data_IF_236909872311
#
_entry.id   IF_236909872311
#
_cell.length_a   1.000
_cell.length_b   1.000
_cell.length_c   1.000
_cell.angle_alpha   90.00
_cell.angle_beta   90.00
_cell.angle_gamma   90.00
#
_symmetry.space_group_name_H-M   'P 1'
#
loop_
_entity.id
_entity.type
_entity.pdbx_description
1 polymer ?
#
# COMPACT_ATOMS: atom_id res chain seq x y z
N UNK A 1 8.22 -10.16 9.43
CA UNK A 1 7.31 -9.36 10.93
C UNK A 1 7.39 -9.84 11.81
N UNK A 2 7.69 -9.25 13.14
CA UNK A 2 7.61 -9.95 13.86
C UNK A 2 5.60 -9.69 14.62
N UNK A 3 5.25 -11.28 15.75
CA UNK A 3 4.18 -10.97 16.61
C UNK A 3 3.96 -9.38 16.63
N UNK A 4 4.51 -8.46 17.04
CA UNK A 4 4.60 -7.12 17.48
C UNK A 4 3.68 -6.37 16.04
N UNK A 5 4.67 -6.38 14.78
CA UNK A 5 4.30 -5.99 13.89
C UNK A 5 3.11 -6.27 13.14
N UNK A 6 2.97 -7.53 13.24
CA UNK A 6 1.68 -7.89 12.37
C UNK A 6 0.49 -7.36 13.56
N UNK A 7 0.46 -7.20 14.30
CA UNK A 7 -0.54 -6.53 15.44
C UNK A 7 -0.57 -5.04 15.06
N UNK A 8 0.67 -4.53 15.19
CA UNK A 8 0.85 -3.36 14.74
C UNK A 8 0.10 -2.46 13.21
N UNK A 9 0.51 -3.78 12.59
CA UNK A 9 -0.49 -3.54 10.84
C UNK A 9 -1.77 -3.38 10.84
N UNK A 10 -2.07 -4.38 11.69
CA UNK A 10 -3.64 -4.51 12.03
C UNK A 10 -4.53 -2.94 12.50
N UNK A 11 -3.64 -2.78 13.66
CA UNK A 11 -3.90 -1.65 14.48
C UNK A 11 -4.54 -0.88 13.15
N UNK A 12 -3.21 -0.45 12.95
CA UNK A 12 -3.33 0.55 11.91
C UNK A 12 -4.40 0.54 10.75
N UNK A 13 -4.68 -0.39 10.24
CA UNK A 13 -5.95 -0.84 9.11
C UNK A 13 -7.08 -0.67 10.02
N UNK A 14 -7.67 -0.99 10.83
CA UNK A 14 -8.37 -0.90 11.88
C UNK A 14 -8.64 0.84 12.49
N UNK A 15 -7.63 1.26 12.90
CA UNK A 15 -7.65 2.89 12.89
C UNK A 15 -8.43 3.85 11.44
N UNK A 16 -7.67 3.37 10.57
CA UNK A 16 -8.11 4.11 8.90
C UNK A 16 -9.23 3.39 9.05
N UNK A 17 -9.85 2.34 9.23
CA UNK A 17 -11.05 1.98 9.33
C UNK A 17 -12.19 2.78 10.49
N UNK A 18 -11.51 3.10 11.47
CA UNK A 18 -12.42 4.40 12.44
C UNK A 18 -12.19 5.73 12.25
N UNK A 19 -11.22 6.31 11.95
CA UNK A 19 -10.52 7.21 11.74
C UNK A 19 -11.11 8.27 10.53
N UNK A 20 -10.88 7.59 8.97
CA UNK A 20 -10.97 8.10 7.85
C UNK A 20 -12.07 9.27 7.97
N UNK A 21 -11.51 10.52 7.72
CA UNK A 21 -12.15 11.72 7.87
C UNK A 21 -13.76 12.11 7.25
N UNK A 22 -13.78 11.52 5.42
CA UNK A 22 -14.86 10.73 4.55
C UNK A 22 -15.77 9.68 5.41
N UNK A 23 -16.54 10.26 6.03
CA UNK A 23 -18.33 9.59 6.72
C UNK A 23 -18.32 7.96 6.08
N UNK A 24 -18.81 8.47 4.79
CA UNK A 24 -19.26 7.46 3.70
C UNK A 24 -17.99 6.25 3.23
N UNK A 25 -17.01 7.32 3.11
CA UNK A 25 -15.92 6.06 2.51
C UNK A 25 -14.91 5.33 4.08
N UNK A 26 -15.45 5.93 4.99
CA UNK A 26 -15.36 5.03 6.01
C UNK A 26 -16.06 4.08 6.36
N UNK A 27 -17.22 4.08 6.35
CA UNK A 27 -18.11 3.03 6.23
C UNK A 27 -17.95 1.86 5.00
N UNK A 28 -17.55 2.04 3.94
CA UNK A 28 -17.36 1.61 2.98
C UNK A 28 -16.51 0.90 3.02
N UNK A 29 -14.88 1.07 3.89
CA UNK A 29 -13.88 0.68 3.59
C UNK A 29 -13.69 -0.12 5.23
N UNK A 30 -15.10 0.28 6.08
CA UNK A 30 -14.86 -0.99 7.31
C UNK A 30 -15.88 -2.50 6.79
N UNK A 31 -17.07 -2.20 5.50
CA UNK A 31 -17.20 -3.31 4.77
C UNK A 31 -15.98 -4.35 4.34
N UNK A 32 -15.53 -3.62 3.39
CA UNK A 32 -14.34 -3.87 2.97
C UNK A 32 -13.76 -4.54 3.70
N UNK A 33 -12.89 -3.95 4.37
CA UNK A 33 -12.19 -5.06 5.34
C UNK A 33 -12.61 -6.20 5.90
N UNK A 34 -14.09 -6.26 5.80
CA UNK A 34 -14.70 -7.04 6.94
C UNK A 34 -14.72 -8.59 5.94
N UNK A 35 -14.95 -7.97 5.07
CA UNK A 35 -14.91 -8.71 3.27
C UNK A 35 -13.77 -9.50 3.01
N UNK A 36 -13.05 -8.71 3.21
CA UNK A 36 -11.70 -9.10 2.40
C UNK A 36 -10.01 -8.59 3.92
N UNK A 37 -10.15 -9.16 4.57
CA UNK A 37 -9.38 -9.40 5.58
C UNK A 37 -8.35 -8.83 5.26
N UNK A 38 -7.15 -8.16 6.11
CA UNK A 38 -6.15 -7.80 5.87
C UNK A 38 -5.09 -8.57 6.08
N UNK A 39 -3.92 -9.23 4.99
CA UNK A 39 -3.22 -10.36 4.85
C UNK A 39 -1.94 -9.77 5.65
N UNK A 40 -1.40 -9.84 6.92
CA UNK A 40 -0.52 -9.15 7.06
C UNK A 40 1.61 -9.89 7.58
N UNK A 41 0.78 -11.36 6.40
CA UNK A 41 1.61 -12.30 7.22
C UNK A 41 3.27 -12.22 6.50
N UNK A 42 3.16 -11.19 5.58
CA UNK A 42 4.53 -10.71 4.71
C UNK A 42 4.07 -9.20 4.14
N UNK A 43 5.31 -8.69 3.73
CA UNK A 43 5.44 -7.33 3.27
C UNK A 43 4.54 -7.51 1.78
N UNK A 44 4.88 -8.89 0.93
CA UNK A 44 4.15 -9.01 0.02
C UNK A 44 2.60 -9.10 -0.35
N UNK A 45 2.00 -10.02 0.98
CA UNK A 45 0.72 -10.42 1.09
C UNK A 45 0.15 -9.06 1.52
N UNK A 46 0.69 -8.43 2.40
CA UNK A 46 -0.17 -7.19 2.43
C UNK A 46 -0.05 -5.33 1.65
N UNK A 47 1.20 -5.48 0.95
CA UNK A 47 1.27 -4.76 -0.66
C UNK A 47 0.47 -5.19 -1.37
N UNK A 48 0.80 -6.69 -1.69
CA UNK A 48 -1.12 -7.08 -2.75
C UNK A 48 -2.48 -6.44 -2.05
N UNK A 49 -2.84 -6.63 -0.82
CA UNK A 49 -3.99 -6.44 -0.24
C UNK A 49 -4.49 -4.95 -0.22
N UNK A 50 -3.14 -4.11 -0.03
CA UNK A 50 -3.68 -2.47 0.02
C UNK A 50 -3.93 -2.37 -1.30
N UNK A 51 -2.87 -2.96 -2.39
CA UNK A 51 -3.73 -2.96 -3.86
C UNK A 51 -4.77 -2.90 -4.15
N UNK A 52 -5.42 -4.27 -4.00
CA UNK A 52 -6.78 -4.66 -3.93
C UNK A 52 -7.63 -3.58 -3.45
N UNK A 53 -7.42 -3.75 -2.27
CA UNK A 53 -8.21 -2.34 -1.39
C UNK A 53 -8.15 -1.11 -2.66
N UNK A 54 -7.46 -0.52 -2.71
CA UNK A 54 -7.38 0.45 -3.62
C UNK A 54 -7.87 0.28 -4.98
N UNK A 55 -7.80 -0.84 -5.44
CA UNK A 55 -8.78 -1.09 -6.84
C UNK A 55 -10.20 -0.91 -6.48
N UNK A 56 -10.51 -1.57 -5.42
CA UNK A 56 -11.95 -1.69 -5.07
C UNK A 56 -12.80 -0.39 -5.04
N UNK A 57 -11.77 0.87 -4.77
CA UNK A 57 -12.36 2.22 -4.71
C UNK A 57 -12.10 2.75 -6.23
N UNK A 58 -10.85 2.08 -6.84
CA UNK A 58 -11.04 2.91 -8.34
C UNK A 58 -12.53 2.20 -9.12
N UNK A 59 -12.23 1.20 -8.94
CA UNK A 59 -13.75 0.25 -9.57
C UNK A 59 -15.25 1.18 -9.00
N UNK A 60 -15.43 1.50 -7.90
CA UNK A 60 -16.23 2.41 -7.46
C UNK A 60 -16.71 3.68 -7.95
N UNK A 61 -15.33 4.29 -8.15
CA UNK A 61 -15.15 5.98 -9.20
C UNK A 61 -15.10 5.16 -10.03
N UNK A 62 -15.49 4.78 -11.26
CA UNK A 62 -14.70 4.28 -12.45
C UNK A 62 -13.25 4.89 -12.79
N UNK A 63 -12.84 4.51 -12.20
CA UNK A 63 -11.09 4.38 -12.63
C UNK A 63 -10.35 3.33 -13.30
N UNK A 64 -9.16 3.50 -13.84
CA UNK A 64 -8.44 2.19 -14.12
C UNK A 64 -7.86 1.33 -13.02
N UNK A 65 -8.26 0.34 -13.29
CA UNK A 65 -7.03 -0.25 -11.67
C UNK A 65 -5.51 -0.88 -12.30
N UNK A 66 -5.38 -0.42 -11.19
CA UNK A 66 -3.56 -0.87 -11.00
C UNK A 66 -3.43 -2.25 -11.01
N UNK A 67 -2.45 -2.50 -12.02
CA UNK A 67 -1.77 -3.79 -12.22
C UNK A 67 -0.99 -4.21 -10.53
N UNK A 68 -1.69 -5.21 -9.68
CA UNK A 68 -1.25 -5.68 -8.54
C UNK A 68 -0.21 -6.83 -8.43
N UNK A 69 0.87 -6.44 -9.27
CA UNK A 69 2.04 -7.32 -8.86
C UNK A 69 3.34 -6.47 -8.34
N UNK A 70 4.02 -7.49 -7.42
CA UNK A 70 5.21 -6.91 -7.03
C UNK A 70 6.12 -5.89 -7.86
N UNK A 71 6.48 -6.51 -8.52
CA UNK A 71 7.42 -5.69 -9.70
C UNK A 71 6.83 -4.22 -9.60
N UNK A 72 5.49 -4.28 -10.27
CA UNK A 72 4.54 -2.92 -10.14
C UNK A 72 4.63 -2.30 -9.44
N UNK A 73 4.21 -2.61 -7.51
CA UNK A 73 3.92 -2.57 -6.82
C UNK A 73 5.42 -1.90 -6.33
N UNK A 74 6.39 -2.42 -6.80
CA UNK A 74 8.30 -1.75 -5.94
C UNK A 74 8.31 -0.81 -7.13
N UNK A 75 7.58 -1.24 -8.11
CA UNK A 75 8.54 0.15 -9.10
C UNK A 75 7.59 1.43 -9.05
N UNK A 76 6.41 1.41 -8.42
CA UNK A 76 5.93 2.64 -7.97
C UNK A 76 6.05 2.99 -6.47
N UNK A 77 6.29 2.45 -5.95
CA UNK A 77 6.16 2.56 -3.69
C UNK A 77 7.73 2.25 -3.34
N UNK A 78 8.45 2.02 -4.21
CA UNK A 78 9.90 1.75 -3.29
C UNK A 78 10.89 1.67 -3.99
N UNK A 79 11.41 1.44 -5.06
CA UNK A 79 12.57 1.55 -6.12
C UNK A 79 12.22 2.70 -6.89
N UNK A 80 11.37 3.41 -7.46
CA UNK A 80 10.72 3.98 -8.37
C UNK A 80 10.92 3.17 -10.27
N UNK A 81 10.84 4.33 -10.92
CA UNK A 81 10.52 3.61 -12.53
C UNK A 81 12.19 3.39 -12.48
N UNK A 82 12.44 2.87 -13.66
CA UNK A 82 13.95 2.73 -14.27
C UNK A 82 14.14 3.97 -14.74
N UNK A 83 13.63 4.94 -15.53
CA UNK A 83 13.82 6.12 -15.68
C UNK A 83 13.90 7.23 -14.59
N UNK A 84 13.33 7.12 -13.42
CA UNK A 84 13.10 7.77 -12.40
C UNK A 84 14.78 6.89 -11.88
N UNK A 85 14.75 6.09 -11.46
CA UNK A 85 16.26 5.48 -10.73
C UNK A 85 17.62 6.19 -11.89
N UNK A 86 17.64 6.46 -12.93
CA UNK A 86 18.46 6.75 -13.96
C UNK A 86 18.83 8.38 -13.97
N UNK A 87 17.46 9.13 -13.56
CA UNK A 87 17.55 10.41 -13.17
C UNK A 87 18.51 11.09 -11.72
N UNK A 88 18.28 9.99 -10.91
CA UNK A 88 18.55 10.11 -9.34
C UNK A 88 20.10 9.66 -9.16
N UNK A 89 20.43 8.37 -10.47
CA UNK A 89 22.16 7.77 -10.01
C UNK A 89 22.93 8.86 -11.11
N UNK A 90 22.64 9.92 -11.56
CA UNK A 90 22.54 10.77 -12.21
C UNK A 90 23.13 12.34 -11.32
N UNK A 91 22.27 11.78 -9.81
CA UNK A 91 22.89 12.83 -8.65
C UNK A 91 23.33 12.38 -7.63
N UNK A 92 24.42 13.10 -6.80
CA UNK A 92 24.56 12.63 -5.57
C UNK A 92 23.72 12.24 -4.45
N UNK A 93 22.43 12.26 -4.55
CA UNK A 93 21.27 12.34 -3.65
C UNK A 93 20.21 11.56 -2.74
N UNK A 94 21.07 9.96 -3.24
CA UNK A 94 19.94 8.89 -3.66
C UNK A 94 19.47 8.39 -2.96
N UNK A 95 20.34 8.30 -1.40
CA UNK A 95 20.20 7.09 -0.19
C UNK A 95 19.13 7.06 0.87
N UNK A 96 19.25 8.51 1.24
CA UNK A 96 18.23 8.65 2.38
C UNK A 96 16.74 8.96 2.55
N UNK A 97 16.30 9.00 0.85
CA UNK A 97 14.82 9.49 1.02
C UNK A 97 13.97 8.05 1.07
N UNK A 98 14.15 6.95 0.53
CA UNK A 98 13.29 6.08 -0.26
C UNK A 98 13.64 4.58 0.95
N UNK A 99 14.46 4.46 1.97
CA UNK A 99 14.06 3.47 2.71
C UNK A 99 14.59 2.46 1.80
N UNK A 100 15.65 2.34 1.17
CA UNK A 100 16.20 1.21 0.91
C UNK A 100 17.37 0.62 1.37
N UNK A 101 17.48 0.77 2.70
CA UNK A 101 18.06 -0.27 3.51
C UNK A 101 17.03 -1.02 4.50
N UNK A 102 16.56 -1.86 3.65
CA UNK A 102 15.94 -2.88 4.63
C UNK A 102 15.69 -4.18 3.63
#
# INVERSE_FOLDING_TARGET
PGAEDVRRAGELVAGLAHLYPCAHCREDFRAEVARSPPRLKSRETFALWVCEQHNAVNEKLGKPTFRCSMDALDERWRKGSKACREIFQASELASESLGQEE
#
